data_IF_014145143307
#
_entry.id   IF_014145143307
#
_cell.length_a   1.000
_cell.length_b   1.000
_cell.length_c   1.000
_cell.angle_alpha   90.00
_cell.angle_beta   90.00
_cell.angle_gamma   90.00
#
_symmetry.space_group_name_H-M   'P 1'
#
loop_
_entity.id
_entity.type
_entity.pdbx_description
1 polymer ?
#
# COMPACT_ATOMS: atom_id res chain seq x y z
N UNK A 1 -17.91 4.09 19.41
CA UNK A 1 -17.36 5.04 19.56
C UNK A 1 -16.00 5.04 18.64
N UNK A 2 -14.65 4.74 18.76
CA UNK A 2 -13.91 4.79 18.52
C UNK A 2 -13.01 4.53 16.77
N UNK A 3 -14.13 3.57 16.45
CA UNK A 3 -13.80 3.74 14.71
C UNK A 3 -14.53 4.68 13.86
N UNK A 4 -15.83 5.47 14.57
CA UNK A 4 -15.72 6.80 13.75
C UNK A 4 -15.35 7.66 13.91
N UNK A 5 -14.30 7.96 14.86
CA UNK A 5 -13.31 9.00 15.23
C UNK A 5 -12.20 8.33 14.19
N UNK A 6 -11.77 7.38 13.96
CA UNK A 6 -10.76 6.98 13.03
C UNK A 6 -10.81 7.56 11.43
N UNK A 7 -11.95 6.95 11.30
CA UNK A 7 -12.41 7.34 9.92
C UNK A 7 -12.46 8.90 9.76
N UNK A 8 -13.15 10.05 10.27
CA UNK A 8 -13.13 11.06 10.13
C UNK A 8 -11.78 11.53 10.33
N UNK A 9 -10.79 11.28 11.04
CA UNK A 9 -9.70 11.23 11.35
C UNK A 9 -8.77 11.12 10.17
N UNK A 10 -8.76 10.29 9.81
CA UNK A 10 -8.41 9.33 8.12
C UNK A 10 -8.65 10.33 6.80
N UNK A 11 -9.83 11.24 6.72
CA UNK A 11 -10.61 11.54 6.41
C UNK A 11 -10.25 12.40 6.01
N UNK A 12 -9.98 13.66 6.87
CA UNK A 12 -9.24 14.91 7.31
C UNK A 12 -8.34 14.83 7.11
N UNK A 13 -7.27 14.20 7.28
CA UNK A 13 -5.61 14.40 7.08
C UNK A 13 -5.44 13.93 5.64
N UNK A 14 -5.89 13.01 5.02
CA UNK A 14 -5.78 12.12 3.65
C UNK A 14 -6.10 13.62 3.14
N UNK A 15 -7.58 14.33 3.24
CA UNK A 15 -8.05 15.34 2.35
C UNK A 15 -7.05 16.70 2.85
N UNK A 16 -6.36 16.85 4.07
CA UNK A 16 -5.22 17.94 3.61
C UNK A 16 -4.31 17.66 3.22
N UNK A 17 -3.66 16.47 2.86
CA UNK A 17 -2.61 16.17 1.91
C UNK A 17 -3.04 16.24 0.43
N UNK A 18 -4.15 16.18 0.18
CA UNK A 18 -4.59 15.94 -1.11
C UNK A 18 -5.09 17.41 -1.49
N UNK A 19 -5.28 18.66 -1.25
CA UNK A 19 -5.49 19.85 -0.81
C UNK A 19 -3.95 20.72 -0.97
N UNK A 20 -2.71 20.30 -0.29
CA UNK A 20 -1.44 20.47 -0.49
C UNK A 20 -0.98 20.18 -2.04
N UNK A 21 -1.39 19.32 -2.29
CA UNK A 21 -1.17 18.84 -3.94
C UNK A 21 -2.08 19.56 -4.83
N UNK A 22 -2.58 20.31 -4.56
CA UNK A 22 -3.48 21.58 -5.84
C UNK A 22 -5.02 20.79 -5.80
N UNK A 23 -5.91 20.14 -5.11
CA UNK A 23 -6.80 20.20 -4.83
C UNK A 23 -7.82 21.09 -4.14
N UNK A 24 -9.22 21.04 -4.85
CA UNK A 24 -9.88 22.29 -3.85
C UNK A 24 -10.27 21.64 -3.04
N UNK A 25 -10.82 22.19 -1.73
CA UNK A 25 -11.61 21.71 -0.79
C UNK A 25 -11.99 20.31 -0.73
N UNK A 26 -13.44 20.94 -1.77
CA UNK A 26 -14.29 19.56 -1.70
C UNK A 26 -14.09 18.27 -2.81
N UNK A 27 -13.00 18.60 -3.48
CA UNK A 27 -12.77 17.37 -4.30
C UNK A 27 -11.50 17.03 -3.23
N UNK A 28 -10.71 17.53 -2.52
CA UNK A 28 -10.11 16.83 -1.69
C UNK A 28 -10.91 15.65 -0.43
N UNK A 29 -12.19 16.17 0.42
CA UNK A 29 -12.98 15.59 0.35
C UNK A 29 -13.71 14.35 0.22
N UNK A 30 -13.94 14.52 -0.93
CA UNK A 30 -14.75 13.72 -1.68
C UNK A 30 -13.69 12.52 -2.05
N UNK A 31 -12.84 12.87 -2.60
CA UNK A 31 -11.59 12.15 -2.68
C UNK A 31 -10.94 10.95 -1.82
N UNK A 32 -10.92 11.50 -0.35
CA UNK A 32 -10.67 11.40 0.74
C UNK A 32 -11.55 10.05 1.26
N UNK A 33 -12.55 10.46 1.03
CA UNK A 33 -13.91 10.11 1.76
C UNK A 33 -14.16 8.44 1.00
N UNK A 34 -14.23 8.69 -0.56
CA UNK A 34 -14.13 7.76 -1.55
C UNK A 34 -13.03 6.66 -1.09
N UNK A 35 -11.46 7.09 -1.11
CA UNK A 35 -10.65 6.22 -0.48
C UNK A 35 -10.60 5.17 0.81
N UNK A 36 -11.24 6.08 1.63
CA UNK A 36 -10.85 5.35 3.06
C UNK A 36 -12.35 4.56 3.42
N UNK A 37 -13.59 5.22 2.70
CA UNK A 37 -14.73 4.00 2.67
C UNK A 37 -15.06 3.36 1.59
N UNK A 38 -14.16 3.19 0.71
CA UNK A 38 -14.40 1.57 -0.61
C UNK A 38 -12.67 1.41 -0.53
N UNK A 39 -12.74 0.50 -0.21
CA UNK A 39 -11.38 -0.38 -0.08
C UNK A 39 -10.31 -0.11 -1.16
N UNK A 40 -9.08 0.62 -0.88
CA UNK A 40 -7.90 0.92 -2.25
C UNK A 40 -7.36 -0.33 -3.09
N UNK A 41 -7.58 -1.07 -3.72
CA UNK A 41 -6.29 -1.67 -4.38
C UNK A 41 -5.83 -1.21 -5.20
N UNK A 42 -4.51 -1.72 -4.84
CA UNK A 42 -3.42 -0.53 -5.55
C UNK A 42 -2.84 -2.04 -6.01
N UNK A 43 -1.91 -1.51 -7.25
CA UNK A 43 -0.52 -2.17 -7.88
C UNK A 43 0.63 -1.57 -7.21
N UNK A 44 1.44 -2.44 -6.41
CA UNK A 44 2.80 -2.08 -6.11
C UNK A 44 3.85 -1.67 -7.08
N UNK A 45 4.35 -0.74 -6.72
CA UNK A 45 5.38 -0.28 -7.89
C UNK A 45 7.12 -0.50 -7.55
N UNK A 46 7.85 -0.70 -8.34
CA UNK A 46 9.40 -0.55 -8.22
C UNK A 46 9.43 -2.76 -7.81
N UNK A 47 8.23 -3.30 -8.54
CA UNK A 47 8.65 -4.40 -8.33
C UNK A 47 9.56 -5.26 -8.93
N UNK A 48 10.17 -4.57 -10.45
CA UNK A 48 10.99 -5.12 -11.21
C UNK A 48 12.70 -4.45 -10.43
N UNK A 49 12.61 -3.87 -9.40
CA UNK A 49 13.87 -3.27 -8.93
C UNK A 49 14.99 -4.46 -8.01
N UNK A 50 15.89 -4.85 -8.42
CA UNK A 50 16.84 -5.51 -7.79
C UNK A 50 16.35 -6.86 -8.05
N UNK A 51 16.39 -8.04 -6.78
CA UNK A 51 16.22 -8.99 -7.09
C UNK A 51 14.29 -9.47 -6.45
N UNK A 52 13.53 -8.38 -6.77
CA UNK A 52 11.92 -8.56 -6.46
C UNK A 52 11.65 -9.56 -7.21
N UNK A 53 11.73 -9.41 -8.46
CA UNK A 53 11.22 -10.61 -9.42
C UNK A 53 11.16 -11.97 -9.26
N UNK A 54 12.73 -12.49 -8.70
CA UNK A 54 12.57 -13.65 -8.11
C UNK A 54 12.10 -14.29 -6.55
N UNK A 55 11.81 -12.86 -6.25
CA UNK A 55 11.19 -12.83 -5.03
C UNK A 55 9.61 -13.29 -5.15
N UNK A 56 9.02 -12.05 -5.78
CA UNK A 56 7.75 -12.56 -6.45
C UNK A 56 7.32 -13.90 -7.17
N UNK A 57 8.68 -14.19 -8.26
CA UNK A 57 8.15 -16.16 -8.84
C UNK A 57 8.47 -16.87 -7.69
N UNK A 58 9.29 -16.51 -6.74
CA UNK A 58 9.31 -17.91 -5.37
C UNK A 58 7.74 -18.04 -4.52
N UNK A 59 7.67 -16.31 -4.51
CA UNK A 59 6.13 -16.18 -3.27
C UNK A 59 5.06 -16.93 -4.32
N UNK A 60 4.97 -16.59 -5.46
CA UNK A 60 3.83 -17.00 -6.09
C UNK A 60 3.87 -18.92 -6.15
N UNK A 61 4.51 -19.71 -5.51
CA UNK A 61 4.38 -20.93 -5.93
C UNK A 61 3.34 -21.40 -4.51
N UNK A 62 3.53 -20.25 -3.67
CA UNK A 62 2.68 -20.79 -2.12
C UNK A 62 1.35 -20.06 -2.25
N UNK A 63 0.03 -20.63 -1.78
CA UNK A 63 -1.00 -19.91 -1.60
C UNK A 63 -1.59 -18.63 -0.88
N UNK A 64 -2.17 -17.47 -1.19
CA UNK A 64 -2.17 -16.24 -1.26
C UNK A 64 -2.79 -16.06 0.40
N UNK A 65 -3.58 -17.00 0.81
CA UNK A 65 -3.86 -16.82 2.40
C UNK A 65 -2.55 -17.66 3.46
N UNK A 66 -1.65 -17.80 2.96
CA UNK A 66 -0.62 -18.05 3.74
C UNK A 66 0.10 -16.93 3.77
N UNK A 67 -0.20 -15.98 3.21
CA UNK A 67 0.39 -14.59 2.92
C UNK A 67 -0.14 -13.45 3.91
N UNK A 68 0.61 -12.76 4.45
CA UNK A 68 0.04 -11.43 5.41
C UNK A 68 0.68 -10.23 4.24
N UNK A 69 0.21 -9.23 3.81
CA UNK A 69 0.72 -8.11 3.71
C UNK A 69 0.45 -7.06 4.71
N UNK A 70 1.79 -6.22 4.68
CA UNK A 70 2.12 -5.15 5.79
C UNK A 70 2.60 -3.49 5.33
N UNK A 71 2.19 -2.58 5.37
CA UNK A 71 2.52 -1.34 5.21
C UNK A 71 3.48 -0.99 6.18
N UNK A 72 4.98 -0.55 6.05
CA UNK A 72 5.63 0.01 6.84
C UNK A 72 6.35 1.34 6.00
N UNK A 73 6.67 2.13 6.74
CA UNK A 73 6.63 3.23 6.76
C UNK A 73 8.28 3.46 6.66
N UNK A 74 8.77 3.98 5.02
CA UNK A 74 10.79 4.29 5.11
C UNK A 74 10.68 5.94 4.79
N UNK A 75 11.09 6.60 5.87
CA UNK A 75 10.95 7.94 6.19
C UNK A 75 12.51 8.25 5.86
N UNK A 76 13.26 7.75 5.57
CA UNK A 76 14.62 7.65 5.50
C UNK A 76 15.18 7.40 3.42
N UNK A 77 13.59 7.04 3.07
CA UNK A 77 14.01 7.49 1.25
C UNK A 77 14.51 8.66 1.14
N UNK A 78 15.65 7.91 0.32
CA UNK A 78 16.37 9.41 -0.44
C UNK A 78 15.87 10.19 -1.86
N UNK A 79 14.33 9.13 -2.35
CA UNK A 79 13.38 10.12 -3.41
C UNK A 79 12.15 10.15 -2.95
N UNK A 80 11.67 9.95 -1.84
CA UNK A 80 10.68 10.22 -1.16
C UNK A 80 10.11 10.15 -0.03
N UNK A 81 10.27 10.98 0.85
CA UNK A 81 9.82 10.92 2.68
C UNK A 81 8.67 10.21 3.02
N UNK A 82 7.97 10.27 1.99
CA UNK A 82 6.53 9.75 2.42
C UNK A 82 6.31 8.05 1.48
N UNK A 83 7.59 7.42 1.51
CA UNK A 83 7.34 5.77 0.96
C UNK A 83 6.70 5.15 1.77
N UNK A 84 6.30 4.36 1.37
CA UNK A 84 5.30 3.09 2.11
C UNK A 84 6.03 1.98 1.74
N UNK A 85 6.86 1.15 1.97
CA UNK A 85 7.01 -0.15 1.94
C UNK A 85 5.92 -0.82 1.69
N UNK A 86 5.94 -2.27 1.06
CA UNK A 86 4.75 -3.40 1.19
C UNK A 86 5.41 -4.42 1.51
N UNK A 87 5.22 -5.20 3.02
CA UNK A 87 6.14 -6.28 3.00
C UNK A 87 5.19 -7.40 2.62
N UNK A 88 5.50 -8.46 2.47
CA UNK A 88 4.65 -9.59 2.36
C UNK A 88 5.53 -10.56 3.47
N UNK A 89 4.73 -11.34 4.56
CA UNK A 89 4.92 -12.25 5.69
C UNK A 89 4.82 -13.52 4.38
N UNK A 90 5.62 -14.72 4.46
CA UNK A 90 5.09 -15.76 4.41
C UNK A 90 5.13 -16.44 6.20
N UNK A 91 4.17 -16.63 6.14
CA UNK A 91 3.39 -17.44 7.19
C UNK A 91 4.23 -18.95 7.48
N UNK A 92 4.13 -19.82 6.43
CA UNK A 92 4.69 -21.05 6.67
C UNK A 92 6.02 -21.21 6.31
N UNK A 93 7.11 -20.54 6.33
CA UNK A 93 8.65 -20.37 6.57
C UNK A 93 8.88 -19.11 7.44
N UNK A 94 8.26 -18.71 8.01
CA UNK A 94 8.53 -17.01 8.91
C UNK A 94 9.22 -16.08 8.20
N UNK A 95 9.03 -15.71 6.98
CA UNK A 95 9.65 -14.89 6.42
C UNK A 95 9.36 -13.34 5.66
N UNK A 96 9.44 -12.64 6.49
CA UNK A 96 9.29 -11.04 5.63
C UNK A 96 10.10 -10.62 4.61
N UNK A 97 9.48 -9.94 3.13
CA UNK A 97 9.90 -9.57 2.25
C UNK A 97 9.41 -8.69 1.67
N UNK A 98 10.19 -7.30 1.26
CA UNK A 98 9.88 -6.17 0.88
C UNK A 98 9.70 -6.38 -0.58
N UNK A 99 8.40 -6.10 -1.23
CA UNK A 99 7.92 -6.15 -2.83
C UNK A 99 8.07 -5.15 -3.53
N UNK A 100 7.98 -3.84 -2.94
CA UNK A 100 7.74 -2.77 -3.33
C UNK A 100 7.53 -1.85 -2.60
N UNK A 101 6.92 -0.50 -3.26
CA UNK A 101 6.08 0.47 -2.73
C UNK A 101 4.88 0.86 -2.70
N UNK A 102 4.21 1.71 -2.26
CA UNK A 102 2.99 2.65 -2.31
C UNK A 102 3.32 3.38 -3.57
N UNK A 103 2.33 3.23 -4.64
CA UNK A 103 2.38 4.21 -5.64
C UNK A 103 2.74 6.19 -4.88
N UNK A 104 3.81 6.47 -5.32
CA UNK A 104 3.90 7.88 -4.69
C UNK A 104 2.66 9.08 -4.82
N UNK A 105 1.60 9.03 -5.59
CA UNK A 105 0.56 9.61 -5.81
C UNK A 105 -0.58 9.07 -4.47
N UNK A 106 -0.03 8.16 -4.13
CA UNK A 106 -1.33 7.50 -2.54
C UNK A 106 -0.18 7.72 -1.59
N UNK A 107 0.94 7.62 -1.80
CA UNK A 107 2.14 7.22 -0.29
C UNK A 107 1.52 8.64 0.88
N UNK A 108 2.07 9.87 -0.25
CA UNK A 108 1.93 11.01 0.63
C UNK A 108 0.19 11.23 1.77
N UNK A 109 -0.62 10.52 0.97
CA UNK A 109 -1.89 10.51 1.85
C UNK A 109 -1.55 9.61 3.05
N UNK A 110 -1.35 8.36 2.90
CA UNK A 110 -1.44 7.21 3.51
C UNK A 110 -0.26 7.72 4.61
N UNK A 111 0.60 7.87 4.08
CA UNK A 111 1.97 8.34 5.06
C UNK A 111 1.33 9.31 6.37
N UNK A 112 0.57 10.25 5.98
CA UNK A 112 0.00 11.30 6.83
C UNK A 112 -0.99 10.60 7.93
N UNK A 113 -1.71 9.43 7.19
CA UNK A 113 -2.76 8.56 8.00
C UNK A 113 -2.29 7.26 8.65
N UNK A 114 -0.92 7.19 8.03
CA UNK A 114 -0.13 5.68 9.31
C UNK A 114 0.24 6.58 10.35
N UNK A 115 1.21 7.69 10.46
CA UNK A 115 1.87 8.91 11.07
C UNK A 115 0.70 9.36 12.11
N UNK A 116 -0.23 9.62 11.30
CA UNK A 116 -1.25 9.65 12.83
C UNK A 116 -1.98 8.89 13.69
N UNK A 117 -1.29 8.03 13.42
CA UNK A 117 -1.50 6.68 14.41
C UNK A 117 -3.24 6.02 13.72
N UNK A 118 -3.53 6.33 12.63
CA UNK A 118 -4.69 5.32 12.06
C UNK A 118 -4.19 4.03 11.77
N UNK A 119 -4.87 2.78 12.55
CA UNK A 119 -4.50 1.98 12.15
C UNK A 119 -5.37 1.37 10.37
N UNK A 120 -4.16 0.58 9.65
CA UNK A 120 -4.51 0.29 8.27
C UNK A 120 -4.33 -1.48 7.81
N UNK A 121 -4.98 -1.93 7.57
CA UNK A 121 -5.12 -3.15 7.50
C UNK A 121 -4.97 -3.78 5.59
N UNK A 122 -4.10 -4.18 5.70
CA UNK A 122 -3.78 -4.49 3.97
C UNK A 122 -3.31 -6.68 4.04
N UNK A 123 -4.16 -6.54 2.52
CA UNK A 123 -4.44 -7.98 1.89
C UNK A 123 -3.51 -8.06 1.20
N UNK A 124 -3.04 -9.02 0.67
CA UNK A 124 -2.40 -9.44 -0.48
C UNK A 124 -3.51 -10.24 -1.29
N UNK A 125 -3.87 -9.38 -2.93
CA UNK A 125 -4.94 -10.16 -3.35
C UNK A 125 -4.58 -11.06 -4.51
N UNK A 126 -3.71 -10.63 -5.11
CA UNK A 126 -2.79 -11.14 -6.06
C UNK A 126 -1.07 -11.11 -6.37
N UNK A 127 -0.39 -12.36 -6.92
CA UNK A 127 1.04 -12.10 -7.30
C UNK A 127 0.71 -11.80 -8.87
N UNK A 128 0.83 -11.31 -9.29
CA UNK A 128 0.57 -10.84 -10.92
C UNK A 128 1.59 -11.70 -11.92
N UNK A 129 1.28 -11.54 -13.13
CA UNK A 129 2.28 -12.10 -14.61
C UNK A 129 3.46 -13.45 -14.13
N UNK A 130 4.11 -13.52 -15.06
CA UNK A 130 4.98 -15.00 -15.34
C UNK A 130 3.56 -15.78 -15.60
N UNK A 131 2.93 -15.45 -16.69
CA UNK A 131 2.06 -16.53 -17.70
C UNK A 131 2.92 -16.61 -18.84
N UNK A 132 3.82 -15.91 -19.49
CA UNK A 132 4.49 -15.79 -20.34
C UNK A 132 6.19 -15.84 -19.94
N UNK A 133 6.97 -16.08 -20.92
CA UNK A 133 8.40 -15.75 -20.66
C UNK A 133 8.78 -14.02 -20.88
N UNK A 134 8.38 -13.16 -21.06
CA UNK A 134 8.57 -11.63 -21.42
C UNK A 134 7.85 -10.67 -20.12
N UNK A 135 6.97 -11.41 -19.47
CA UNK A 135 6.20 -10.87 -18.69
C UNK A 135 6.87 -10.58 -17.05
N UNK A 136 6.93 -9.29 -16.70
CA UNK A 136 7.18 -9.17 -15.03
C UNK A 136 6.23 -9.93 -14.20
N UNK A 137 6.55 -10.10 -12.97
CA UNK A 137 6.03 -10.22 -11.91
C UNK A 137 5.43 -8.95 -11.59
N UNK A 138 3.93 -9.04 -10.61
CA UNK A 138 3.59 -7.94 -10.02
C UNK A 138 2.58 -7.69 -8.61
N UNK A 139 2.49 -7.28 -8.22
CA UNK A 139 1.75 -7.38 -6.71
C UNK A 139 0.54 -6.61 -6.81
N UNK A 140 -0.75 -7.23 -6.11
CA UNK A 140 -2.19 -6.55 -5.91
C UNK A 140 -2.28 -6.40 -4.08
N UNK A 141 -2.58 -5.56 -4.16
CA UNK A 141 -2.74 -5.20 -2.53
C UNK A 141 -4.26 -4.70 -2.72
N UNK A 142 -5.10 -5.02 -1.72
CA UNK A 142 -6.16 -4.50 -1.02
C UNK A 142 -5.91 -3.82 0.16
N UNK A 143 -6.35 -1.99 0.33
CA UNK A 143 -5.83 -1.55 1.54
C UNK A 143 -6.98 -1.35 1.96
N UNK A 144 -7.31 -1.23 3.84
CA UNK A 144 -8.78 -0.81 4.07
C UNK A 144 -8.06 -0.23 5.35
N UNK A 145 -8.95 1.31 5.77
CA UNK A 145 -8.56 2.16 7.08
C UNK A 145 -9.80 1.87 7.83
#
# INVERSE_FOLDING_TARGET
MKQITNTRKAVCTMANELRKSGYSLSQAFRKAWRRIKVSMKIRVVGTTSGNIQERLKFMKQFPVETMQAELVRDPDNRFDKNAIQIVIHLRSINRKTVVGYVPRRLAAGLAAVIDAGVHIETELLQILGGYSYKENYGCLVDIKI
#
